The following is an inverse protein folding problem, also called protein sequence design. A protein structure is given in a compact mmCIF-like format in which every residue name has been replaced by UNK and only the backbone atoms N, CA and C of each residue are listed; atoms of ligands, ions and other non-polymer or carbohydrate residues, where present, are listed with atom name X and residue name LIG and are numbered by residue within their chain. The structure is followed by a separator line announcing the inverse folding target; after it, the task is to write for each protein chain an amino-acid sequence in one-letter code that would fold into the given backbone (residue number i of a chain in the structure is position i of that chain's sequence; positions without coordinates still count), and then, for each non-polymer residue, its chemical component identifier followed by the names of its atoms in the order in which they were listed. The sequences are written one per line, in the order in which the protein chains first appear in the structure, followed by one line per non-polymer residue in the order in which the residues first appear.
data_IF_411146705829
#
_entry.id   IF_411146705829
#
_cell.length_a   1.000
_cell.length_b   1.000
_cell.length_c   1.000
_cell.angle_alpha   90.00
_cell.angle_beta   90.00
_cell.angle_gamma   90.00
#
_symmetry.space_group_name_H-M   'P 1'
#
loop_
_entity.id
_entity.type
_entity.pdbx_description
1 polymer ?
#
# COMPACT_ATOMS: atom_id res chain seq x y z
N UNK A 1 -21.38 11.13 12.02
CA UNK A 1 -20.36 10.03 12.74
C UNK A 1 -20.25 8.93 11.77
N UNK A 2 -18.96 9.89 10.90
CA UNK A 2 -18.29 9.24 9.11
C UNK A 2 -17.42 7.91 10.22
N UNK A 3 -17.70 6.87 9.72
CA UNK A 3 -16.78 5.46 9.90
C UNK A 3 -15.65 5.41 8.98
N UNK A 4 -14.34 5.74 9.07
CA UNK A 4 -13.73 5.97 8.47
C UNK A 4 -12.74 4.60 8.32
N UNK A 5 -12.28 3.90 7.68
CA UNK A 5 -11.02 2.51 8.04
C UNK A 5 -9.70 2.66 6.57
N UNK A 6 -8.89 1.93 7.32
CA UNK A 6 -7.30 1.88 6.51
C UNK A 6 -7.52 0.87 5.87
N UNK A 7 -6.69 0.80 4.62
CA UNK A 7 -7.03 -0.09 3.81
C UNK A 7 -5.28 0.08 3.09
N UNK A 8 -5.00 -1.42 2.52
CA UNK A 8 -3.93 -1.31 1.65
C UNK A 8 -3.79 -1.94 -0.02
N UNK A 9 -3.52 -1.16 -0.56
CA UNK A 9 -4.03 -1.65 -2.14
C UNK A 9 -2.99 -2.50 -2.18
N UNK A 10 -4.09 -3.71 -2.80
CA UNK A 10 -3.66 -4.97 -3.64
C UNK A 10 -2.93 -4.78 -5.17
N UNK A 11 -3.46 -3.63 -5.65
CA UNK A 11 -2.84 -3.55 -7.08
C UNK A 11 -2.29 -1.99 -7.41
N UNK A 12 -1.44 -1.55 -8.42
CA UNK A 12 -1.30 -0.09 -8.57
C UNK A 12 -2.82 0.18 -9.28
N UNK A 13 -2.88 1.80 -8.50
CA UNK A 13 -3.81 2.26 -8.91
C UNK A 13 -3.50 3.83 -9.46
N UNK A 14 -4.36 4.36 -10.31
CA UNK A 14 -3.88 5.99 -10.66
C UNK A 14 -3.22 6.83 -9.45
N UNK A 15 -2.33 6.80 -9.59
CA UNK A 15 -1.31 7.78 -8.44
C UNK A 15 -0.85 7.38 -7.25
N UNK A 16 -1.50 5.64 -7.22
CA UNK A 16 -0.85 5.13 -5.81
C UNK A 16 -0.38 3.83 -6.41
N UNK A 17 0.82 3.27 -5.86
CA UNK A 17 1.54 1.84 -5.79
C UNK A 17 0.65 0.55 -5.32
N UNK A 18 1.05 -0.27 -5.43
CA UNK A 18 0.61 -1.38 -5.16
C UNK A 18 1.26 -1.33 -3.54
N UNK A 19 0.85 -1.85 -2.40
CA UNK A 19 1.10 -1.72 -1.12
C UNK A 19 0.59 -0.27 -0.52
N UNK A 20 0.41 0.65 -1.08
CA UNK A 20 -0.03 2.10 -0.83
C UNK A 20 -1.26 1.76 0.54
N UNK A 21 -1.11 2.71 1.35
CA UNK A 21 -2.20 2.45 2.41
C UNK A 21 -2.68 3.84 2.61
N UNK A 22 -3.72 4.04 2.68
CA UNK A 22 -4.65 4.99 2.78
C UNK A 22 -5.85 4.95 3.60
N UNK A 23 -6.36 5.71 4.26
CA UNK A 23 -7.80 6.10 4.73
C UNK A 23 -9.32 6.13 3.87
N UNK A 24 -9.78 5.38 4.29
CA UNK A 24 -11.16 5.57 3.37
C UNK A 24 -12.44 5.43 3.60
N UNK A 25 -13.73 6.51 3.30
CA UNK A 25 -14.86 6.33 3.99
C UNK A 25 -15.23 4.25 3.94
N UNK A 26 -15.97 3.71 4.76
CA UNK A 26 -16.08 2.07 4.93
C UNK A 26 -16.56 2.02 3.52
N UNK A 27 -17.43 2.32 3.00
CA UNK A 27 -18.28 1.71 1.88
C UNK A 27 -17.84 1.68 0.93
N UNK A 28 -16.39 2.74 0.62
CA UNK A 28 -15.37 2.86 -0.37
C UNK A 28 -14.50 1.71 -0.38
N UNK A 29 -14.48 1.35 1.04
CA UNK A 29 -13.41 0.61 1.29
C UNK A 29 -13.81 -0.97 0.87
N UNK A 30 -14.67 -1.04 1.32
CA UNK A 30 -15.80 -2.40 1.33
C UNK A 30 -15.72 -2.57 -0.47
N UNK A 31 -16.44 -1.75 -0.91
CA UNK A 31 -16.41 -2.20 -2.32
C UNK A 31 -14.99 -2.61 -3.03
N UNK A 32 -13.87 -2.07 -2.63
CA UNK A 32 -12.63 -2.24 -3.14
C UNK A 32 -12.28 -3.65 -2.45
N UNK A 33 -12.64 -3.62 -1.45
CA UNK A 33 -11.89 -5.44 -0.60
C UNK A 33 -12.54 -6.17 -0.90
N UNK A 34 -14.25 -6.18 -0.88
CA UNK A 34 -15.37 -7.19 -1.67
C UNK A 34 -15.12 -7.59 -2.39
N UNK A 35 -15.44 -6.80 -3.62
CA UNK A 35 -16.41 -6.50 -5.01
C UNK A 35 -14.57 -6.71 -5.88
N UNK A 36 -13.69 -6.44 -5.31
CA UNK A 36 -12.68 -6.41 -6.49
C UNK A 36 -11.48 -6.91 -6.26
N UNK A 37 -11.06 -7.51 -5.42
CA UNK A 37 -10.01 -7.99 -4.42
C UNK A 37 -8.73 -7.13 -4.64
N UNK A 38 -9.12 -5.73 -4.88
CA UNK A 38 -8.19 -4.54 -4.85
C UNK A 38 -7.43 -4.01 -3.93
N UNK A 39 -8.04 -4.24 -2.57
CA UNK A 39 -7.44 -3.92 -1.26
C UNK A 39 -7.58 -4.97 -0.40
N UNK A 40 -6.87 -4.56 0.91
CA UNK A 40 -7.18 -5.32 2.05
C UNK A 40 -7.06 -4.49 3.38
N UNK A 41 -8.01 -4.93 4.27
CA UNK A 41 -7.74 -4.11 5.13
C UNK A 41 -6.83 -3.94 6.04
N UNK A 42 -6.74 -3.05 6.42
CA UNK A 42 -5.48 -3.13 7.49
C UNK A 42 -5.71 -2.95 8.91
N UNK A 43 -6.23 -4.05 9.52
CA UNK A 43 -6.23 -4.13 11.17
C UNK A 43 -5.61 -3.87 11.78
N UNK A 44 -4.75 -3.20 12.72
CA UNK A 44 -3.05 -3.14 13.36
C UNK A 44 -2.23 -4.40 13.63
N UNK A 45 -3.10 -5.79 13.80
CA UNK A 45 -2.20 -6.92 13.47
C UNK A 45 -2.17 -7.67 12.29
N UNK A 46 -0.76 -7.29 11.52
CA UNK A 46 0.30 -7.99 11.15
C UNK A 46 1.39 -7.08 10.95
N UNK A 47 2.59 -7.05 11.57
CA UNK A 47 3.30 -6.19 10.42
C UNK A 47 4.04 -7.32 10.27
N UNK A 48 4.60 -8.03 8.70
CA UNK A 48 5.10 -8.34 7.91
C UNK A 48 5.20 -8.36 6.41
N UNK A 49 6.30 -7.77 5.40
CA UNK A 49 5.96 -7.63 4.31
C UNK A 49 5.73 -6.59 3.28
N UNK A 50 5.96 -5.65 3.82
CA UNK A 50 5.96 -4.17 2.96
C UNK A 50 7.33 -3.54 2.97
N UNK A 51 8.46 -4.32 4.17
CA UNK A 51 9.70 -3.61 4.12
C UNK A 51 10.77 -3.93 3.34
N UNK A 52 10.59 -5.42 2.52
CA UNK A 52 11.91 -6.19 1.69
C UNK A 52 11.73 -5.70 0.16
N UNK A 53 11.15 -4.78 -0.48
CA UNK A 53 11.19 -5.02 -1.87
C UNK A 53 11.71 -3.43 -1.94
N UNK A 54 11.11 -2.52 -1.64
CA UNK A 54 11.47 -0.86 -1.81
C UNK A 54 12.81 -0.20 -0.84
N UNK A 55 13.65 -1.49 -0.40
CA UNK A 55 14.93 -0.89 0.04
C UNK A 55 16.24 -1.13 -0.67
N UNK A 56 15.65 -2.42 -2.12
CA UNK A 56 16.75 -2.56 -2.60
C UNK A 56 16.85 -1.24 -4.01
N UNK A 57 15.89 -0.98 -4.39
CA UNK A 57 15.87 -0.36 -5.74
C UNK A 57 16.43 1.30 -5.27
N UNK A 58 16.79 2.32 -4.08
CA UNK A 58 17.56 3.01 -4.16
C UNK A 58 18.95 2.50 -3.58
N UNK A 59 19.43 1.64 -2.96
CA UNK A 59 20.74 1.52 -2.99
C UNK A 59 21.72 1.50 -4.12
N UNK A 60 20.88 1.16 -5.22
CA UNK A 60 21.88 0.94 -6.29
C UNK A 60 22.24 2.36 -7.02
N UNK A 61 22.09 3.52 -6.21
CA UNK A 61 22.42 5.04 -7.06
C UNK A 61 23.21 5.85 -6.16
N UNK A 62 24.05 5.21 -5.36
CA UNK A 62 24.91 6.45 -4.57
C UNK A 62 26.34 5.52 -4.62
N UNK A 63 26.30 5.22 -5.64
CA UNK A 63 28.18 4.27 -5.53
C UNK A 63 28.94 4.36 -7.02
N UNK A 64 28.63 5.04 -7.75
CA UNK A 64 29.24 5.30 -9.44
C UNK A 64 29.68 6.54 -9.32
N UNK A 65 30.30 7.53 -8.56
CA UNK A 65 31.87 8.24 -9.01
C UNK A 65 32.73 7.25 -8.69
N UNK A 66 33.53 7.08 -9.82
CA UNK A 66 34.99 7.09 -10.63
C UNK A 66 35.43 7.30 -11.63
N UNK A 67 35.56 7.84 -12.46
CA UNK A 67 36.27 8.29 -13.38
C UNK A 67 36.55 9.95 -13.60
#
# INVERSE_FOLDING_TARGET
MSRERRIRLLADCVGFHRGHEMTVATGLADLLVQRKRYAEYIDEEKPKSVVAELKEKVAKRRGRKKS
#
